data_IF_737789164375
#
_entry.id   IF_737789164375
#
_cell.length_a   1.000
_cell.length_b   1.000
_cell.length_c   1.000
_cell.angle_alpha   90.00
_cell.angle_beta   90.00
_cell.angle_gamma   90.00
#
_symmetry.space_group_name_H-M   'P 1'
#
loop_
_entity.id
_entity.type
_entity.pdbx_description
1 polymer ?
#
# COMPACT_ATOMS: atom_id res chain seq x y z
N UNK A 1 19.43 -23.98 -16.64
CA UNK A 1 17.99 -25.21 -16.73
C UNK A 1 17.46 -24.83 -17.63
N UNK A 2 16.82 -25.72 -18.88
CA UNK A 2 16.00 -25.43 -20.03
C UNK A 2 14.88 -26.31 -19.86
N UNK A 3 13.89 -26.10 -19.93
CA UNK A 3 12.09 -26.31 -20.21
C UNK A 3 11.88 -26.61 -20.90
N UNK A 4 11.58 -27.72 -21.79
CA UNK A 4 10.60 -27.83 -22.68
C UNK A 4 9.27 -28.31 -22.38
N UNK A 5 8.25 -27.38 -22.98
CA UNK A 5 6.89 -27.57 -22.64
C UNK A 5 6.12 -28.18 -24.15
N UNK A 6 5.66 -28.90 -24.36
CA UNK A 6 4.75 -29.40 -24.85
C UNK A 6 3.14 -29.42 -24.35
N UNK A 7 2.18 -28.89 -25.82
CA UNK A 7 0.91 -29.63 -25.44
C UNK A 7 0.58 -31.02 -25.10
N UNK A 8 -0.11 -31.36 -24.25
CA UNK A 8 -0.94 -32.72 -24.23
C UNK A 8 -1.04 -32.85 -25.37
N UNK A 9 -1.71 -34.58 -25.66
CA UNK A 9 -2.38 -35.03 -26.88
C UNK A 9 -3.92 -34.97 -26.89
N UNK A 10 -4.47 -34.76 -25.70
CA UNK A 10 -5.58 -35.01 -25.45
C UNK A 10 -6.09 -33.64 -24.55
N UNK A 11 -7.46 -33.34 -24.96
CA UNK A 11 -8.24 -32.01 -24.09
C UNK A 11 -7.88 -32.07 -22.38
N UNK A 12 -7.28 -30.82 -21.86
CA UNK A 12 -7.19 -30.89 -20.35
C UNK A 12 -8.54 -30.24 -19.67
N UNK A 13 -8.86 -31.19 -19.34
CA UNK A 13 -9.79 -31.13 -18.04
C UNK A 13 -9.45 -30.55 -16.35
N UNK A 14 -8.92 -29.71 -16.26
CA UNK A 14 -8.94 -29.40 -15.08
C UNK A 14 -9.18 -28.54 -14.02
N UNK A 15 -9.45 -28.58 -12.64
CA UNK A 15 -10.04 -27.28 -11.36
C UNK A 15 -8.85 -27.22 -11.01
N UNK A 16 -8.22 -25.51 -10.93
CA UNK A 16 -7.07 -25.37 -10.54
C UNK A 16 -8.05 -24.22 -9.27
N UNK A 17 -7.97 -24.33 -8.06
CA UNK A 17 -8.15 -23.11 -6.97
C UNK A 17 -6.88 -22.53 -6.75
N UNK A 18 -7.05 -21.31 -7.06
CA UNK A 18 -6.35 -19.69 -7.45
C UNK A 18 -6.18 -19.50 -5.46
N UNK A 19 -5.07 -19.55 -5.54
CA UNK A 19 -4.40 -18.76 -3.86
C UNK A 19 -5.07 -17.09 -3.75
N UNK A 20 -5.12 -17.12 -2.56
CA UNK A 20 -5.91 -15.95 -2.21
C UNK A 20 -4.92 -14.66 -2.91
N UNK A 21 -5.87 -13.52 -3.14
CA UNK A 21 -4.95 -12.51 -4.34
C UNK A 21 -3.95 -11.54 -3.13
N UNK A 22 -2.79 -11.40 -3.31
CA UNK A 22 -1.86 -10.48 -2.64
C UNK A 22 -2.07 -9.38 -2.58
N UNK A 23 -2.90 -9.08 -3.48
CA UNK A 23 -2.84 -7.12 -4.11
C UNK A 23 -4.22 -6.99 -3.07
N UNK A 24 -5.05 -7.88 -2.97
CA UNK A 24 -5.91 -7.64 -2.06
C UNK A 24 -5.69 -7.52 -0.23
N UNK A 25 -5.34 -8.72 -0.24
CA UNK A 25 -4.55 -8.70 1.29
C UNK A 25 -3.52 -7.32 1.61
N UNK A 26 -2.33 -7.19 0.95
CA UNK A 26 -1.98 -6.11 1.48
C UNK A 26 -2.75 -4.73 1.69
N UNK A 27 -3.79 -4.78 0.52
CA UNK A 27 -4.68 -3.54 1.02
C UNK A 27 -5.72 -3.48 2.21
N UNK A 28 -5.84 -4.48 2.39
CA UNK A 28 -6.75 -4.86 3.17
C UNK A 28 -5.97 -4.95 4.87
N UNK A 29 -5.39 -5.44 4.83
CA UNK A 29 -4.26 -5.38 6.23
C UNK A 29 -4.21 -4.11 6.65
N UNK A 30 -4.05 -2.65 5.79
CA UNK A 30 -3.47 -1.31 5.96
C UNK A 30 -4.72 -0.58 6.11
N UNK A 31 -5.89 -1.36 5.37
CA UNK A 31 -7.43 -0.77 6.02
C UNK A 31 -7.90 -1.13 7.35
N UNK A 32 -7.44 -2.15 7.72
CA UNK A 32 -7.73 -2.74 8.87
C UNK A 32 -7.06 -2.02 10.09
N UNK A 33 -5.78 -1.83 9.53
CA UNK A 33 -5.07 -1.28 11.04
C UNK A 33 -5.27 0.16 10.95
N UNK A 34 -5.36 0.66 10.17
CA UNK A 34 -6.56 2.42 9.90
C UNK A 34 -7.32 3.12 10.76
N UNK A 35 -8.38 1.14 10.82
CA UNK A 35 -9.14 1.44 11.19
C UNK A 35 -9.59 1.02 12.98
N UNK A 36 -7.88 0.17 12.93
CA UNK A 36 -8.13 0.33 14.47
C UNK A 36 -8.59 -0.98 14.79
N UNK A 37 -8.80 -1.95 13.31
CA UNK A 37 -9.71 -3.06 13.45
C UNK A 37 -9.38 -4.02 14.46
N UNK A 38 -10.37 -4.96 15.04
CA UNK A 38 -10.51 -6.17 15.80
C UNK A 38 -11.05 -6.96 15.36
N UNK A 39 -12.13 -7.04 13.71
CA UNK A 39 -12.63 -7.97 13.32
C UNK A 39 -11.82 -8.71 12.21
N UNK A 40 -12.67 -9.89 12.20
CA UNK A 40 -11.26 -11.13 11.06
C UNK A 40 -11.12 -10.40 9.96
N UNK A 41 -9.97 -10.86 9.32
CA UNK A 41 -9.33 -10.78 8.24
C UNK A 41 -9.38 -12.01 7.67
N UNK A 42 -10.01 -12.83 6.86
CA UNK A 42 -10.17 -13.78 6.38
C UNK A 42 -9.28 -14.21 5.23
N UNK A 43 -8.84 -15.25 4.47
CA UNK A 43 -8.10 -15.68 3.19
C UNK A 43 -6.90 -14.52 2.79
N UNK A 44 -6.23 -14.72 3.58
CA UNK A 44 -5.07 -13.59 3.30
C UNK A 44 -4.10 -14.17 2.89
N UNK A 45 -3.90 -13.67 1.58
CA UNK A 45 -2.75 -14.23 1.12
C UNK A 45 -0.94 -14.76 1.90
N UNK A 46 -0.60 -16.33 1.48
CA UNK A 46 0.83 -17.01 2.38
C UNK A 46 1.94 -16.49 1.76
N UNK A 47 1.58 -15.66 1.12
CA UNK A 47 3.25 -15.06 0.07
C UNK A 47 4.03 -14.49 1.21
N UNK A 48 5.15 -14.25 0.83
CA UNK A 48 6.04 -13.57 2.09
C UNK A 48 5.53 -12.32 2.55
N UNK A 49 5.27 -11.35 1.24
CA UNK A 49 4.93 -9.66 1.31
C UNK A 49 3.81 -9.77 1.86
N UNK A 50 2.78 -11.07 2.26
CA UNK A 50 1.98 -10.31 3.13
C UNK A 50 1.83 -11.15 4.55
N UNK A 51 3.15 -12.34 4.70
CA UNK A 51 3.33 -12.33 6.10
C UNK A 51 3.97 -11.53 6.72
N UNK A 52 4.97 -10.80 5.88
CA UNK A 52 6.21 -9.37 6.36
C UNK A 52 4.62 -7.95 6.78
N UNK A 53 3.78 -8.17 6.04
CA UNK A 53 2.91 -6.90 6.57
C UNK A 53 2.08 -7.15 7.63
N UNK A 54 1.86 -8.44 7.99
CA UNK A 54 0.93 -9.18 9.32
C UNK A 54 2.20 -8.88 10.71
N UNK A 55 3.49 -9.18 10.07
CA UNK A 55 4.19 -9.21 11.10
C UNK A 55 4.83 -7.57 11.60
N UNK A 56 5.11 -6.70 10.62
CA UNK A 56 4.87 -5.68 10.77
C UNK A 56 3.73 -4.47 11.38
N UNK A 57 2.65 -5.04 11.39
CA UNK A 57 1.71 -4.22 11.65
C UNK A 57 1.33 -5.23 13.06
N UNK A 58 1.12 -5.93 13.38
CA UNK A 58 1.58 -7.02 15.15
C UNK A 58 2.54 -6.25 15.71
N UNK A 59 2.05 -5.75 16.89
CA UNK A 59 3.23 -5.65 18.04
C UNK A 59 3.91 -4.10 17.69
N UNK A 60 3.84 -3.57 16.90
CA UNK A 60 4.40 -2.27 16.57
C UNK A 60 5.84 -2.24 16.47
N UNK A 61 6.48 -2.56 16.29
CA UNK A 61 8.04 -2.83 16.55
C UNK A 61 8.33 -1.56 15.79
N UNK A 62 9.79 -1.06 16.48
CA UNK A 62 10.46 -0.06 16.63
C UNK A 62 11.12 0.13 14.78
N UNK A 63 11.47 -1.41 14.85
CA UNK A 63 12.43 -1.88 13.34
C UNK A 63 11.44 -2.90 12.44
N UNK A 64 11.25 -2.28 11.84
CA UNK A 64 10.64 -3.13 10.77
C UNK A 64 11.47 -3.56 9.59
N UNK A 65 11.93 -4.78 9.33
CA UNK A 65 12.38 -5.62 8.03
C UNK A 65 11.32 -6.01 7.33
N UNK A 66 11.07 -5.71 6.19
CA UNK A 66 9.93 -6.19 5.12
C UNK A 66 10.82 -6.89 4.37
N UNK A 67 12.10 -7.35 5.00
CA UNK A 67 12.80 -8.85 3.19
C UNK A 67 12.79 -7.92 2.42
N UNK A 68 12.39 -8.73 0.92
CA UNK A 68 12.73 -7.89 -0.60
C UNK A 68 11.08 -7.83 -1.12
N UNK A 69 9.95 -6.97 0.39
CA UNK A 69 8.57 -7.10 0.29
C UNK A 69 8.08 -5.86 -0.45
N UNK A 70 8.57 -5.49 -1.79
CA UNK A 70 8.29 -3.95 -2.47
C UNK A 70 7.13 -3.44 -1.64
N UNK A 71 5.76 -4.07 -1.99
CA UNK A 71 4.33 -3.45 -1.58
C UNK A 71 4.30 -3.37 0.16
N UNK A 72 5.36 -4.05 1.09
CA UNK A 72 5.34 -3.68 2.27
C UNK A 72 5.79 -2.72 2.36
N UNK A 73 7.18 -2.41 1.88
CA UNK A 73 7.65 -0.80 1.63
C UNK A 73 6.72 0.17 1.38
N UNK A 74 6.17 0.19 0.38
CA UNK A 74 5.29 1.50 0.20
C UNK A 74 4.29 1.57 0.91
N UNK A 75 3.65 0.67 1.31
CA UNK A 75 2.14 0.78 2.29
C UNK A 75 3.02 1.28 3.45
N UNK A 76 3.39 0.36 3.95
CA UNK A 76 4.20 0.63 5.77
C UNK A 76 4.47 2.06 5.90
N UNK A 77 5.39 2.21 4.72
CA UNK A 77 5.88 4.01 4.36
C UNK A 77 4.85 5.21 4.59
N UNK A 78 3.82 4.98 3.86
CA UNK A 78 2.43 5.59 4.09
C UNK A 78 2.16 5.59 5.76
N UNK A 79 1.62 4.69 5.71
CA UNK A 79 0.88 3.87 7.07
C UNK A 79 1.70 4.62 8.25
N UNK A 80 3.24 4.19 8.40
CA UNK A 80 3.53 4.92 9.56
C UNK A 80 3.81 6.54 9.52
N UNK A 81 3.21 6.99 8.16
CA UNK A 81 3.57 8.37 8.57
C UNK A 81 2.54 8.87 9.25
N UNK A 82 1.62 8.75 8.77
CA UNK A 82 0.07 8.68 9.69
C UNK A 82 -0.01 8.35 11.13
N UNK A 83 1.04 7.17 11.57
CA UNK A 83 0.79 6.23 12.91
C UNK A 83 1.68 7.20 13.77
N UNK A 84 1.63 7.82 15.03
CA UNK A 84 2.47 7.83 15.92
C UNK A 84 3.40 6.94 16.78
N UNK A 85 4.26 7.23 16.84
CA UNK A 85 6.12 6.67 17.00
C UNK A 85 7.20 6.97 15.73
N UNK A 86 8.06 6.43 16.47
CA UNK A 86 9.46 6.81 15.54
C UNK A 86 9.65 5.14 15.11
N UNK A 87 9.87 5.26 14.01
CA UNK A 87 9.88 3.65 13.17
C UNK A 87 11.40 3.70 12.56
N UNK A 88 11.60 2.70 12.03
CA UNK A 88 12.67 2.26 11.49
C UNK A 88 12.75 1.12 10.58
N UNK A 89 12.11 1.35 8.91
CA UNK A 89 11.46 0.43 8.31
C UNK A 89 12.89 0.24 6.89
N UNK A 90 13.34 -0.91 6.95
CA UNK A 90 14.45 -1.28 6.07
C UNK A 90 13.78 -2.52 5.37
N UNK A 91 15.16 -3.21 4.66
CA UNK A 91 14.47 -4.72 4.02
C UNK A 91 16.19 -5.42 3.60
N UNK A 92 16.15 -6.67 2.53
CA UNK A 92 17.55 -6.91 1.93
C UNK A 92 18.33 -5.92 1.23
N UNK A 93 19.69 -6.12 1.17
CA UNK A 93 20.57 -4.78 0.29
C UNK A 93 19.88 -4.66 -0.77
N UNK A 94 19.11 -5.81 -1.85
CA UNK A 94 18.29 -5.27 -2.98
C UNK A 94 17.35 -4.18 -3.04
N UNK A 95 16.52 -4.62 -1.58
CA UNK A 95 15.21 -3.60 -1.49
C UNK A 95 15.87 -2.06 -0.58
N UNK A 96 17.13 -2.34 -0.56
CA UNK A 96 17.60 -0.94 -0.21
C UNK A 96 18.19 -0.09 -1.37
N UNK A 97 18.45 -1.39 -2.86
CA UNK A 97 18.61 -0.01 -3.76
C UNK A 97 17.70 0.29 -4.56
N UNK A 98 16.45 0.18 -4.31
CA UNK A 98 15.17 0.25 -5.10
C UNK A 98 14.40 1.59 -4.68
N UNK A 99 14.39 2.72 -5.30
CA UNK A 99 14.35 4.01 -4.85
C UNK A 99 12.50 4.09 -4.40
N UNK A 100 12.29 5.01 -3.48
CA UNK A 100 11.35 5.30 -2.96
C UNK A 100 11.02 6.86 -2.56
N UNK A 101 11.94 7.77 -3.32
CA UNK A 101 12.07 8.84 -3.18
C UNK A 101 10.73 9.93 -3.58
N UNK A 102 9.74 9.00 -5.04
CA UNK A 102 8.89 9.95 -5.35
C UNK A 102 7.53 9.65 -4.05
N UNK A 103 7.69 8.91 -3.23
CA UNK A 103 6.64 8.67 -2.37
C UNK A 103 6.69 9.36 -1.05
N UNK A 104 8.42 9.48 -0.78
CA UNK A 104 8.95 10.12 0.37
C UNK A 104 8.51 11.82 0.39
N UNK A 105 8.53 11.91 -0.83
CA UNK A 105 8.27 13.41 -1.39
C UNK A 105 6.99 13.62 -1.45
N UNK A 106 6.13 12.58 -2.36
CA UNK A 106 4.97 12.82 -1.84
C UNK A 106 4.12 13.36 -0.24
N UNK A 107 4.39 12.07 0.63
CA UNK A 107 4.48 12.21 1.71
C UNK A 107 5.10 13.46 2.67
N UNK A 108 6.09 13.85 2.42
CA UNK A 108 6.80 15.15 2.63
C UNK A 108 6.00 16.47 2.35
N UNK A 109 5.58 16.52 1.50
CA UNK A 109 4.42 17.50 0.80
C UNK A 109 3.28 17.55 1.83
N UNK A 110 2.95 16.97 1.75
CA UNK A 110 1.66 16.04 3.04
C UNK A 110 2.17 16.48 4.07
N UNK A 111 3.18 17.08 5.32
CA UNK A 111 3.65 16.99 6.59
C UNK A 111 4.62 15.91 6.94
N UNK A 112 4.56 15.11 6.31
CA UNK A 112 5.51 13.64 7.22
C UNK A 112 6.68 13.93 6.80
N UNK A 113 7.08 13.71 8.45
CA UNK A 113 8.29 13.41 8.77
C UNK A 113 9.24 12.01 8.44
N UNK A 114 10.14 12.03 7.45
CA UNK A 114 10.83 11.13 6.95
C UNK A 114 12.13 11.46 6.96
N UNK A 115 13.03 10.51 7.75
CA UNK A 115 14.32 10.68 6.86
C UNK A 115 15.22 9.50 6.38
N UNK A 116 16.30 9.54 5.27
CA UNK A 116 16.74 8.40 5.06
C UNK A 116 17.90 7.99 6.34
N UNK A 117 17.97 7.30 6.48
CA UNK A 117 18.76 6.74 7.10
C UNK A 117 20.04 5.91 7.10
N UNK A 118 20.47 5.98 5.19
CA UNK A 118 21.48 5.41 4.48
C UNK A 118 21.48 6.40 3.15
N UNK A 119 21.28 6.18 1.97
CA UNK A 119 21.22 6.68 1.02
C UNK A 119 20.32 7.50 0.44
N UNK A 120 20.41 8.73 0.11
CA UNK A 120 19.03 9.50 -0.23
C UNK A 120 18.12 8.83 -1.22
N UNK A 121 17.00 8.77 -0.87
CA UNK A 121 15.86 8.57 -2.26
C UNK A 121 15.56 7.00 -1.96
N UNK A 122 16.18 6.10 -0.72
CA UNK A 122 16.19 4.75 -1.02
C UNK A 122 16.16 4.39 0.33
N UNK A 123 15.74 3.31 1.09
CA UNK A 123 15.49 2.64 1.90
C UNK A 123 17.47 2.34 2.72
N UNK A 124 17.43 2.34 4.09
CA UNK A 124 16.09 2.37 5.61
C UNK A 124 15.69 3.96 5.46
N UNK A 125 14.66 3.88 5.86
CA UNK A 125 13.90 5.19 6.27
C UNK A 125 13.27 5.33 7.76
N UNK A 126 13.88 6.47 8.39
CA UNK A 126 13.37 6.66 9.52
C UNK A 126 12.08 7.51 9.45
N UNK A 127 11.25 6.90 9.96
CA UNK A 127 9.78 7.74 10.19
C UNK A 127 9.34 8.12 11.64
N UNK A 128 8.56 9.28 11.71
CA UNK A 128 7.87 10.09 13.40
C UNK A 128 6.62 10.04 12.32
N UNK A 129 5.77 9.64 13.08
CA UNK A 129 4.19 9.34 12.54
C UNK A 129 3.99 10.53 13.31
N UNK A 130 3.28 11.25 12.32
CA UNK A 130 1.97 12.13 13.08
C UNK A 130 0.78 12.74 12.40
N UNK A 131 0.24 13.73 12.89
CA UNK A 131 -1.04 13.97 12.32
C UNK A 131 -0.90 14.58 10.94
N UNK A 132 -0.93 14.52 9.48
CA UNK A 132 -0.47 15.11 8.35
C UNK A 132 -1.69 16.44 8.00
N UNK A 133 -0.96 17.60 7.90
CA UNK A 133 -1.96 18.19 7.71
C UNK A 133 -1.92 18.99 5.96
N UNK A 134 -1.69 18.26 5.12
CA UNK A 134 -1.74 18.38 3.35
C UNK A 134 -2.70 17.84 3.31
N UNK A 135 -3.38 18.04 2.30
CA UNK A 135 -4.58 17.71 1.62
C UNK A 135 -4.69 17.58 0.04
N UNK A 136 -3.56 18.06 -0.37
CA UNK A 136 -3.46 18.33 -2.27
C UNK A 136 -1.90 17.78 -2.47
N UNK A 137 -1.82 17.07 -3.70
CA UNK A 137 -0.46 16.53 -4.27
C UNK A 137 -0.82 16.32 -5.54
N UNK A 138 0.30 16.63 -6.41
CA UNK A 138 0.41 15.35 -7.87
C UNK A 138 1.90 14.77 -8.01
N UNK A 139 1.25 13.79 -8.64
CA UNK A 139 2.06 12.81 -9.50
C UNK A 139 1.90 12.39 -10.76
N UNK A 140 2.94 12.54 -11.27
CA UNK A 140 3.35 10.90 -12.46
C UNK A 140 2.18 10.08 -12.81
N UNK A 141 1.65 10.09 -13.80
CA UNK A 141 0.18 8.79 -13.65
C UNK A 141 0.96 7.35 -14.47
N UNK A 142 1.81 7.79 -14.74
CA UNK A 142 3.42 6.40 -15.55
C UNK A 142 4.00 5.71 -13.95
N UNK A 143 3.98 6.28 -12.69
CA UNK A 143 4.51 5.98 -11.51
C UNK A 143 4.30 4.77 -11.00
N UNK A 144 4.96 3.45 -10.43
CA UNK A 144 3.88 3.10 -9.84
C UNK A 144 2.77 3.13 -8.90
N UNK A 145 1.65 2.48 -9.18
CA UNK A 145 0.44 2.55 -8.62
C UNK A 145 0.78 1.95 -7.39
N UNK A 146 1.95 1.48 -6.67
CA UNK A 146 1.61 0.93 -5.40
C UNK A 146 2.08 2.51 -4.70
N UNK A 147 2.79 3.24 -5.22
CA UNK A 147 2.75 4.85 -4.61
C UNK A 147 1.69 5.83 -4.63
N UNK A 148 0.86 5.48 -5.45
CA UNK A 148 -0.55 6.17 -5.98
C UNK A 148 -1.66 5.45 -4.69
N UNK A 149 -1.56 3.82 -4.57
CA UNK A 149 -2.31 3.10 -3.36
C UNK A 149 -1.72 3.85 -1.97
N UNK A 150 -0.51 4.02 -1.60
CA UNK A 150 0.10 4.19 -0.61
C UNK A 150 -0.83 5.48 -0.17
N UNK A 151 -0.67 5.87 -1.05
CA UNK A 151 -1.02 7.71 -0.86
C UNK A 151 -2.73 8.09 -0.43
N UNK A 152 -3.40 7.05 -1.32
CA UNK A 152 -4.75 7.02 -1.30
C UNK A 152 -5.33 6.38 0.08
N UNK A 153 -5.08 5.43 0.25
CA UNK A 153 -5.12 4.49 1.79
C UNK A 153 -4.91 5.08 2.63
N UNK A 154 -3.99 6.04 2.93
CA UNK A 154 -4.04 7.33 3.93
C UNK A 154 -4.82 8.59 3.77
N UNK A 155 -5.64 8.91 2.86
CA UNK A 155 -6.07 10.11 2.47
C UNK A 155 -7.56 10.09 3.42
N UNK A 156 -8.04 8.72 4.06
CA UNK A 156 -9.39 9.21 4.69
C UNK A 156 -9.04 9.16 6.19
N UNK A 157 -7.57 9.08 6.73
CA UNK A 157 -7.20 9.88 8.26
C UNK A 157 -6.66 11.04 8.19
N UNK A 158 -6.33 11.25 7.11
CA UNK A 158 -6.23 12.86 6.84
C UNK A 158 -6.96 13.71 7.14
N UNK A 159 -7.15 14.48 8.08
CA UNK A 159 -8.29 15.89 8.77
C UNK A 159 -8.59 16.52 7.28
N UNK A 160 -7.99 16.95 6.56
CA UNK A 160 -8.84 17.58 5.33
C UNK A 160 -9.10 16.28 4.11
N UNK A 161 -9.22 15.23 3.96
CA UNK A 161 -8.77 13.87 3.32
C UNK A 161 -7.75 14.20 1.99
N UNK A 162 -7.78 13.75 1.18
CA UNK A 162 -6.64 13.63 0.13
C UNK A 162 -7.06 14.13 -1.23
N UNK A 163 -6.54 14.81 -1.92
CA UNK A 163 -6.46 15.57 -3.66
C UNK A 163 -5.81 15.08 -4.16
N UNK A 164 -5.43 14.03 -5.40
CA UNK A 164 -4.69 13.17 -5.65
C UNK A 164 -5.13 14.04 -7.41
N UNK A 165 -3.70 14.93 -7.68
CA UNK A 165 -4.08 14.94 -9.35
C UNK A 165 -2.70 13.99 -10.13
N UNK A 166 -3.05 13.37 -10.83
CA UNK A 166 -2.10 12.41 -11.89
C UNK A 166 -2.10 13.08 -13.25
N UNK A 167 -0.58 13.69 -13.24
CA UNK A 167 -0.09 14.05 -14.38
C UNK A 167 0.25 13.11 -15.63
N UNK A 168 0.03 13.34 -16.93
CA UNK A 168 0.62 12.59 -18.00
C UNK A 168 -0.67 10.97 -18.37
N UNK A 169 0.03 10.36 -18.65
CA UNK A 169 -0.78 8.78 -19.14
C UNK A 169 -0.47 7.90 -18.06
N UNK A 170 -1.55 7.15 -17.21
CA UNK A 170 -2.21 6.48 -16.07
C UNK A 170 -1.71 5.36 -16.63
N UNK A 171 -1.22 4.64 -16.91
CA UNK A 171 -0.33 3.07 -16.69
C UNK A 171 -1.19 1.64 -15.97
N UNK A 172 -1.55 1.94 -14.36
CA UNK A 172 -1.75 0.93 -13.82
C UNK A 172 -3.40 1.42 -13.23
N UNK A 173 -3.97 1.89 -14.04
CA UNK A 173 -5.42 2.34 -13.92
C UNK A 173 -6.37 1.68 -12.80
N UNK A 174 -6.10 -0.05 -13.01
CA UNK A 174 -7.00 -1.19 -12.48
C UNK A 174 -6.39 -1.25 -10.87
N UNK A 175 -5.14 -1.59 -11.07
CA UNK A 175 -4.67 -1.44 -9.13
C UNK A 175 -4.81 0.14 -8.60
N UNK A 176 -5.39 0.94 -8.96
CA UNK A 176 -5.60 2.17 -8.69
C UNK A 176 -7.49 2.08 -7.82
N UNK A 177 -8.38 1.69 -9.23
CA UNK A 177 -9.44 0.99 -9.37
C UNK A 177 -10.05 0.18 -7.40
N UNK A 178 -9.23 -0.99 -7.92
CA UNK A 178 -8.87 -1.57 -6.60
C UNK A 178 -8.77 -1.25 -4.72
N UNK A 179 -7.85 -0.61 -5.09
CA UNK A 179 -7.90 0.19 -4.14
C UNK A 179 -8.70 1.37 -3.43
N UNK A 180 -9.28 2.12 -4.83
CA UNK A 180 -10.70 2.94 -4.07
C UNK A 180 -12.13 1.83 -3.81
N UNK A 181 -11.93 0.62 -4.82
CA UNK A 181 -12.71 -0.40 -4.06
C UNK A 181 -12.64 -1.00 -2.86
N UNK A 182 -11.58 -0.93 -2.42
CA UNK A 182 -11.21 -1.32 -0.94
C UNK A 182 -11.56 -0.18 0.11
N UNK A 183 -11.27 1.26 0.08
CA UNK A 183 -11.35 2.03 0.39
C UNK A 183 -12.68 2.22 0.93
N UNK A 184 -13.64 1.99 -0.18
CA UNK A 184 -15.41 2.00 0.16
C UNK A 184 -16.10 0.50 1.10
N UNK A 185 -15.70 -0.85 0.58
CA UNK A 185 -15.35 -1.65 1.44
C UNK A 185 -15.16 -1.56 2.91
N UNK A 186 -13.89 -0.85 3.33
CA UNK A 186 -13.97 -0.54 4.42
C UNK A 186 -14.52 0.67 4.91
N UNK A 187 -15.65 1.56 4.56
CA UNK A 187 -16.53 2.70 5.15
C UNK A 187 -15.73 3.78 4.55
N UNK A 188 -14.53 3.89 3.49
CA UNK A 188 -13.89 5.63 3.38
C UNK A 188 -14.60 5.94 1.83
N UNK A 189 -14.76 7.17 1.98
CA UNK A 189 -15.44 7.53 0.75
C UNK A 189 -13.90 8.01 -0.34
N UNK A 190 -13.87 7.24 -1.87
CA UNK A 190 -13.51 7.89 -2.61
C UNK A 190 -13.76 7.92 -3.53
N UNK A 191 -13.15 8.79 -4.75
CA UNK A 191 -13.91 8.57 -5.82
C UNK A 191 -12.87 9.59 -7.00
N UNK A 192 -12.84 9.21 -8.44
CA UNK A 192 -12.71 9.94 -9.38
C UNK A 192 -13.03 11.24 -9.30
N UNK A 193 -12.43 12.68 -9.18
CA UNK A 193 -13.28 13.66 -9.02
C UNK A 193 -13.10 14.12 -10.41
N UNK A 194 -12.36 13.68 -10.87
CA UNK A 194 -12.09 14.43 -12.99
C UNK A 194 -11.00 12.80 -13.21
N UNK A 195 -11.47 13.14 -14.69
CA UNK A 195 -10.29 11.85 -15.51
C UNK A 195 -9.06 11.93 -15.27
N UNK A 196 -8.15 12.76 -14.27
CA UNK A 196 -7.03 12.42 -13.79
C UNK A 196 -6.94 12.98 -12.34
N UNK A 197 -7.99 12.88 -11.74
CA UNK A 197 -7.98 13.01 -10.17
C UNK A 197 -9.11 12.49 -9.36
N UNK A 198 -8.56 12.10 -7.95
CA UNK A 198 -8.86 11.50 -7.34
C UNK A 198 -9.29 12.00 -5.61
N UNK A 199 -10.03 12.01 -5.61
CA UNK A 199 -10.47 12.84 -4.04
C UNK A 199 -10.73 11.41 -2.81
N UNK A 200 -10.02 11.19 -1.96
CA UNK A 200 -10.49 10.99 -0.56
C UNK A 200 -10.97 11.95 0.42
N UNK A 201 -12.20 11.38 0.86
CA UNK A 201 -12.84 12.35 1.33
C UNK A 201 -12.37 11.82 3.21
N UNK A 202 -12.42 13.12 4.26
CA UNK A 202 -11.96 12.53 5.47
C UNK A 202 -12.73 11.87 6.25
N UNK A 203 -12.85 11.04 7.33
CA UNK A 203 -13.93 10.15 7.94
C UNK A 203 -12.90 8.77 8.58
N UNK A 204 -12.11 8.38 8.17
CA UNK A 204 -11.00 7.80 8.54
C UNK A 204 -12.53 6.27 7.90
N UNK A 205 -12.10 4.79 8.33
CA UNK A 205 -12.63 3.56 8.15
C UNK A 205 -12.98 2.65 9.13
N UNK A 206 -14.17 1.98 9.01
CA UNK A 206 -14.68 1.26 9.46
C UNK A 206 -13.77 -0.18 9.99
N UNK A 207 -13.76 -0.85 11.07
CA UNK A 207 -13.76 -2.17 11.55
C UNK A 207 -14.94 -2.85 11.33
N UNK A 208 -14.36 -3.44 9.78
CA UNK A 208 -15.51 -4.57 8.95
C UNK A 208 -14.86 -5.85 9.40
N UNK A 209 -15.63 -7.25 8.82
CA UNK A 209 -15.36 -8.61 8.78
C UNK A 209 -14.97 -8.23 7.34
N UNK A 210 -14.08 -8.81 6.58
CA UNK A 210 -13.40 -9.16 5.30
C UNK A 210 -13.00 -10.68 4.91
N UNK A 211 -13.04 -11.01 3.76
CA UNK A 211 -12.38 -12.15 2.90
C UNK A 211 -11.78 -11.91 1.98
N UNK A 212 -10.79 -12.15 2.07
CA UNK A 212 -10.04 -11.90 0.68
C UNK A 212 -10.27 -12.97 -0.85
N UNK A 213 -10.72 -11.98 -1.85
CA UNK A 213 -10.65 -13.17 -3.03
C UNK A 213 -9.93 -14.06 -3.65
N UNK A 214 -10.28 -15.32 -4.21
CA UNK A 214 -9.38 -15.96 -4.63
C UNK A 214 -8.92 -15.96 -6.20
#
# INVERSE_FOLDING_TARGET
MRYTVSAPGTPIHAAIQLPASKSISNRALILHALAHGRQALCNLSDCDDTRVMVRALQGNPEHIDIMAAGTAMRFLTAYLSVTPGVRIITGTQRMQQRPIRILTDALRQLGANIEYAGNEGFPPLRITGSELQGCEISLAGNVSSQYISALLMIGAVLPKGLHLHLTGCIISRPYIELTLKLIRDFGGRAEWSSENSITVYPGGYRDVPFTVES
#
